data_IF_201369702379
#
_entry.id   IF_201369702379
#
_cell.length_a   1.000
_cell.length_b   1.000
_cell.length_c   1.000
_cell.angle_alpha   90.00
_cell.angle_beta   90.00
_cell.angle_gamma   90.00
#
_symmetry.space_group_name_H-M   'P 1'
#
loop_
_entity.id
_entity.type
_entity.pdbx_description
1 polymer ?
#
# COMPACT_ATOMS: atom_id res chain seq x y z
N UNK A 1 10.06 14.29 -2.88
CA UNK A 1 8.95 13.67 -4.08
C UNK A 1 9.71 12.88 -5.18
N UNK A 2 9.21 11.52 -5.46
CA UNK A 2 9.32 10.75 -6.32
C UNK A 2 9.60 11.47 -7.72
N UNK A 3 9.44 12.16 -8.42
CA UNK A 3 8.89 12.74 -10.15
C UNK A 3 8.70 11.57 -10.64
N UNK A 4 9.42 10.05 -10.90
CA UNK A 4 9.23 8.95 -12.10
C UNK A 4 7.57 8.18 -11.60
N UNK A 5 7.76 7.96 -10.19
CA UNK A 5 6.56 7.63 -9.29
C UNK A 5 5.46 8.31 -9.65
N UNK A 6 5.60 9.85 -9.15
CA UNK A 6 4.50 11.18 -9.27
C UNK A 6 3.89 11.04 -11.29
N UNK A 7 5.06 10.81 -11.81
CA UNK A 7 4.33 11.18 -13.18
C UNK A 7 3.87 9.74 -13.58
N UNK A 8 4.26 8.53 -13.37
CA UNK A 8 3.60 7.32 -13.78
C UNK A 8 2.23 6.99 -13.52
N UNK A 9 1.94 7.16 -11.82
CA UNK A 9 0.51 7.52 -11.37
C UNK A 9 -0.38 8.49 -11.80
N UNK A 10 -0.18 9.60 -12.00
CA UNK A 10 -0.75 10.63 -12.83
C UNK A 10 -1.07 10.27 -14.32
N UNK A 11 -0.08 9.85 -15.15
CA UNK A 11 -0.61 9.07 -16.47
C UNK A 11 -1.53 8.14 -16.67
N UNK A 12 -1.69 7.53 -15.94
CA UNK A 12 -2.93 6.43 -16.05
C UNK A 12 -3.96 6.42 -15.16
N UNK A 13 -3.72 7.70 -14.57
CA UNK A 13 -5.32 8.12 -13.98
C UNK A 13 -5.62 7.41 -12.43
N UNK A 14 -4.72 7.07 -11.86
CA UNK A 14 -4.49 6.63 -10.79
C UNK A 14 -6.20 7.42 -9.92
N UNK A 15 -5.94 8.85 -9.58
CA UNK A 15 -6.68 9.52 -9.06
C UNK A 15 -7.75 10.34 -9.43
N UNK A 16 -9.11 9.39 -9.17
CA UNK A 16 -9.83 10.09 -9.45
C UNK A 16 -10.96 11.33 -8.86
N UNK A 17 -11.64 12.16 -9.55
CA UNK A 17 -12.41 13.65 -8.43
C UNK A 17 -13.67 13.14 -8.84
N UNK A 18 -14.08 13.53 -7.80
CA UNK A 18 -15.82 12.94 -7.81
C UNK A 18 -16.11 12.92 -6.15
N UNK A 19 -17.63 12.82 -6.21
CA UNK A 19 -18.10 12.33 -5.24
C UNK A 19 -18.24 10.76 -5.24
N UNK A 20 -17.38 10.31 -4.00
CA UNK A 20 -18.04 8.83 -3.83
C UNK A 20 -17.57 8.65 -2.19
N UNK A 21 -18.70 7.25 -2.27
CA UNK A 21 -19.38 7.09 -1.14
C UNK A 21 -18.17 5.87 -1.02
N UNK A 22 -16.80 5.93 0.26
CA UNK A 22 -16.84 4.92 1.01
C UNK A 22 -16.87 4.05 1.66
N UNK A 23 -16.76 2.85 1.66
CA UNK A 23 -17.05 1.25 2.19
C UNK A 23 -17.99 1.78 4.16
N UNK A 24 -16.76 3.51 4.42
CA UNK A 24 -17.15 3.73 5.85
C UNK A 24 -18.63 4.44 5.73
N UNK A 25 -19.47 4.73 4.66
CA UNK A 25 -20.46 5.79 4.60
C UNK A 25 -20.06 7.00 4.21
N UNK A 26 -18.66 7.31 4.52
CA UNK A 26 -18.09 8.92 4.26
C UNK A 26 -18.41 9.06 2.63
N UNK A 27 -18.71 10.40 2.07
CA UNK A 27 -18.30 10.73 0.91
C UNK A 27 -16.84 11.40 0.56
N UNK A 28 -16.39 11.08 0.03
CA UNK A 28 -15.08 11.67 -0.48
C UNK A 28 -14.93 11.96 -1.71
N UNK A 29 -13.66 13.15 -2.01
CA UNK A 29 -13.93 13.97 -2.86
C UNK A 29 -13.49 13.81 -4.21
N UNK A 30 -12.17 12.20 -3.90
CA UNK A 30 -11.55 11.50 -4.30
C UNK A 30 -11.57 9.92 -4.21
N UNK A 31 -11.01 9.56 -5.41
CA UNK A 31 -11.29 7.86 -5.07
C UNK A 31 -9.67 7.71 -5.56
N UNK A 32 -9.06 6.67 -4.92
CA UNK A 32 -7.58 6.37 -5.56
C UNK A 32 -7.40 4.76 -5.80
N UNK A 33 -7.30 4.42 -6.60
CA UNK A 33 -7.20 3.12 -7.35
C UNK A 33 -5.84 2.83 -8.14
N UNK A 34 -4.81 1.63 -7.29
CA UNK A 34 -4.19 1.42 -7.74
C UNK A 34 -4.12 -0.17 -8.48
N UNK A 35 -5.10 -0.66 -7.81
CA UNK A 35 -5.32 -1.92 -8.61
C UNK A 35 -5.67 -2.01 -9.99
N UNK A 36 -5.39 -0.82 -10.94
CA UNK A 36 -5.61 -0.50 -12.37
C UNK A 36 -3.91 -0.79 -12.75
N UNK A 37 -2.97 -0.39 -12.07
CA UNK A 37 -1.71 -0.51 -11.90
C UNK A 37 -1.43 -1.65 -12.78
N UNK A 38 -1.57 -3.08 -12.80
CA UNK A 38 -1.15 -4.23 -13.53
C UNK A 38 -1.45 -4.25 -15.40
N UNK A 39 -2.34 -3.52 -15.25
CA UNK A 39 -3.23 -2.74 -16.90
C UNK A 39 -2.20 -2.30 -17.39
N UNK A 40 -1.18 -1.31 -16.99
CA UNK A 40 -0.37 -0.38 -17.24
C UNK A 40 1.27 -0.95 -17.18
N UNK A 41 1.95 -1.61 -18.40
CA UNK A 41 2.92 -2.75 -17.94
C UNK A 41 4.03 -1.55 -17.52
N UNK A 42 4.31 -0.38 -18.42
CA UNK A 42 5.25 0.62 -17.99
C UNK A 42 5.14 1.36 -16.98
N UNK A 43 4.06 1.94 -16.44
CA UNK A 43 3.54 2.13 -15.24
C UNK A 43 4.10 0.75 -13.97
N UNK A 44 3.64 -0.21 -14.22
CA UNK A 44 3.94 -1.72 -13.54
C UNK A 44 5.36 -1.57 -13.26
N UNK A 45 6.41 -1.58 -14.72
CA UNK A 45 7.94 -1.52 -14.66
C UNK A 45 8.52 -0.22 -13.72
N UNK A 46 8.31 0.41 -14.03
CA UNK A 46 8.68 2.14 -12.92
C UNK A 46 8.54 1.53 -11.33
N UNK A 47 7.30 1.15 -11.05
CA UNK A 47 6.86 1.56 -9.73
C UNK A 47 7.53 -0.09 -9.28
N UNK A 48 7.81 -1.22 -10.10
CA UNK A 48 8.31 -2.38 -9.14
C UNK A 48 9.85 -2.10 -9.25
N UNK A 49 10.29 -1.27 -10.17
CA UNK A 49 11.94 -0.85 -9.86
C UNK A 49 12.08 -0.14 -8.45
N UNK A 50 11.54 1.20 -8.54
CA UNK A 50 11.50 1.92 -7.09
C UNK A 50 11.32 0.79 -5.54
N UNK A 51 10.30 0.02 -6.18
CA UNK A 51 9.99 -0.93 -4.80
C UNK A 51 10.81 -1.83 -4.64
N UNK A 52 11.88 -2.15 -5.47
CA UNK A 52 13.00 -3.03 -5.83
C UNK A 52 14.25 -2.55 -5.01
N UNK A 53 14.25 -1.10 -5.32
CA UNK A 53 15.69 -0.32 -4.49
C UNK A 53 15.26 -0.16 -2.90
N UNK A 54 13.53 -0.48 -2.72
CA UNK A 54 13.50 -0.42 -1.22
C UNK A 54 14.14 -1.55 -0.61
N UNK A 55 13.16 -2.65 -1.28
CA UNK A 55 13.53 -4.00 -0.79
C UNK A 55 14.91 -4.52 -0.75
N UNK A 56 15.86 -3.79 -1.61
CA UNK A 56 17.43 -4.57 -1.69
C UNK A 56 18.05 -3.78 -0.26
N UNK A 57 17.26 -2.45 -0.24
CA UNK A 57 17.91 -1.91 1.08
C UNK A 57 17.98 -2.76 2.63
N UNK A 58 16.49 -3.21 2.49
CA UNK A 58 15.70 -3.17 3.95
C UNK A 58 15.99 -5.47 3.86
N UNK A 59 16.35 -6.04 2.75
CA UNK A 59 17.50 -6.94 2.76
C UNK A 59 16.11 -7.93 3.28
N UNK A 60 15.02 -8.52 3.55
CA UNK A 60 14.19 -9.28 3.73
C UNK A 60 14.17 -10.72 3.27
N UNK A 61 14.10 -11.66 3.58
CA UNK A 61 14.69 -12.80 3.23
C UNK A 61 13.19 -13.55 2.45
N UNK A 62 11.91 -13.02 2.55
CA UNK A 62 10.46 -13.25 1.66
C UNK A 62 9.46 -12.09 2.06
N UNK A 63 9.04 -12.37 0.70
CA UNK A 63 8.34 -10.53 0.05
C UNK A 63 7.15 -11.47 0.40
N UNK A 64 5.90 -10.53 1.22
CA UNK A 64 4.74 -11.16 1.40
C UNK A 64 3.96 -10.29 0.50
N UNK A 65 3.04 -10.44 -0.22
CA UNK A 65 2.09 -9.46 -1.14
C UNK A 65 0.87 -9.62 -0.50
N UNK A 66 0.36 -8.81 -0.07
CA UNK A 66 -1.14 -8.36 1.20
C UNK A 66 -2.19 -8.83 -0.14
N UNK A 67 -3.09 -9.58 -0.49
CA UNK A 67 -4.30 -10.19 -1.19
C UNK A 67 -5.83 -8.55 -1.43
N UNK A 68 -5.14 -8.26 -2.54
CA UNK A 68 -5.22 -8.18 -3.44
C UNK A 68 -4.30 -7.61 -4.20
N UNK A 69 -4.33 -6.38 -4.49
CA UNK A 69 -3.45 -5.60 -4.72
C UNK A 69 -1.96 -5.74 -4.39
N UNK A 70 -1.58 -6.54 -3.31
CA UNK A 70 -0.14 -6.65 -3.19
C UNK A 70 0.85 -7.40 -3.91
N UNK A 71 -0.18 -8.77 -4.42
CA UNK A 71 0.11 -9.64 -4.99
C UNK A 71 0.83 -9.74 -6.07
N UNK A 72 0.10 -8.61 -7.53
CA UNK A 72 1.43 -8.57 -8.31
C UNK A 72 2.72 -7.79 -8.09
N UNK A 73 2.57 -6.75 -6.81
CA UNK A 73 4.16 -5.78 -6.50
C UNK A 73 4.24 -7.17 -6.42
N UNK A 74 4.43 -7.70 -5.26
CA UNK A 74 5.15 -8.99 -4.74
C UNK A 74 5.92 -9.67 -5.80
N UNK A 75 4.80 -9.96 -6.84
CA UNK A 75 5.38 -11.03 -8.16
C UNK A 75 6.38 -10.21 -8.85
N UNK A 76 6.47 -9.14 -8.68
CA UNK A 76 7.30 -8.54 -10.04
C UNK A 76 8.43 -8.18 -9.10
N UNK A 77 8.76 -7.54 -7.55
CA UNK A 77 9.73 -7.81 -7.06
C UNK A 77 10.44 -9.02 -6.87
N UNK A 78 10.20 -10.07 -6.66
CA UNK A 78 10.29 -11.18 -6.77
C UNK A 78 10.96 -11.99 -7.69
N UNK A 79 10.45 -11.81 -8.69
CA UNK A 79 10.95 -11.87 -10.04
C UNK A 79 12.38 -11.37 -10.48
N UNK A 80 12.47 -9.86 -10.10
CA UNK A 80 13.48 -8.99 -10.17
C UNK A 80 14.49 -9.31 -8.96
N UNK A 81 14.46 -9.79 -7.71
CA UNK A 81 15.06 -10.13 -6.36
C UNK A 81 15.59 -11.35 -6.61
N UNK A 82 14.95 -12.44 -7.12
CA UNK A 82 15.32 -13.55 -6.80
C UNK A 82 14.44 -14.02 -5.41
N UNK A 83 14.28 -13.31 -4.27
CA UNK A 83 14.03 -13.55 -2.99
C UNK A 83 12.37 -13.83 -3.12
N UNK A 84 12.38 -15.30 -2.29
CA UNK A 84 10.95 -15.93 -2.33
C UNK A 84 9.55 -15.17 -2.40
N UNK A 85 8.57 -15.47 -2.82
CA UNK A 85 7.36 -14.82 -2.62
C UNK A 85 6.43 -15.84 -1.68
N UNK A 86 5.56 -15.11 -0.52
CA UNK A 86 4.48 -15.88 -0.17
C UNK A 86 3.31 -14.84 -0.49
N UNK A 87 2.05 -15.18 -0.09
CA UNK A 87 0.97 -13.99 -0.36
C UNK A 87 -0.20 -14.25 0.89
N UNK A 88 -0.53 -13.19 1.38
CA UNK A 88 -1.38 -13.46 2.70
C UNK A 88 -2.56 -12.78 2.36
N UNK A 89 -3.83 -13.81 2.67
CA UNK A 89 -4.98 -13.57 2.33
C UNK A 89 -5.66 -12.64 3.22
N UNK A 90 -6.79 -12.46 3.13
CA UNK A 90 -7.59 -11.11 3.77
C UNK A 90 -8.19 -11.99 5.16
N UNK A 91 -8.48 -13.48 5.17
CA UNK A 91 -9.16 -14.43 5.45
C UNK A 91 -8.86 -15.86 5.65
N UNK A 92 -8.63 -16.47 6.78
CA UNK A 92 -8.31 -17.25 7.36
C UNK A 92 -9.06 -18.64 5.76
N UNK A 93 -8.21 -19.73 5.15
CA UNK A 93 -9.21 -20.82 4.60
C UNK A 93 -10.00 -21.52 5.53
N UNK A 94 -11.60 -21.65 5.20
CA UNK A 94 -12.91 -21.91 6.00
C UNK A 94 -12.36 -23.73 5.75
N UNK A 95 -11.45 -24.68 5.22
CA UNK A 95 -10.84 -25.55 5.10
C UNK A 95 -9.24 -25.47 5.27
N UNK A 96 -8.75 -27.38 5.77
CA UNK A 96 -7.40 -27.33 5.79
C UNK A 96 -6.83 -26.80 7.12
N UNK A 97 -6.10 -26.71 6.88
CA UNK A 97 -5.39 -26.28 8.29
C UNK A 97 -5.87 -24.69 9.52
N UNK A 98 -6.48 -23.86 7.86
CA UNK A 98 -7.36 -22.48 8.38
C UNK A 98 -5.74 -21.14 8.43
N UNK A 99 -4.97 -22.37 7.22
CA UNK A 99 -4.12 -20.71 7.17
C UNK A 99 -4.57 -19.66 6.12
N UNK A 100 -3.90 -18.93 7.02
CA UNK A 100 -4.01 -17.24 5.93
C UNK A 100 -2.96 -17.14 5.04
N UNK A 101 -1.48 -17.88 5.16
CA UNK A 101 -0.21 -17.78 3.92
C UNK A 101 -0.66 -18.80 3.11
N UNK A 102 -0.06 -18.19 1.59
CA UNK A 102 -0.16 -19.42 0.67
C UNK A 102 1.90 -19.21 -0.03
N UNK A 103 2.04 -20.08 -0.08
CA UNK A 103 3.46 -20.68 -0.43
C UNK A 103 4.66 -21.53 0.87
N UNK A 104 5.51 -20.95 0.79
CA UNK A 104 6.41 -21.62 1.89
C UNK A 104 6.54 -20.61 2.51
N UNK A 105 6.48 -20.17 4.08
CA UNK A 105 7.60 -19.41 5.01
C UNK A 105 8.21 -19.84 5.70
N UNK A 106 9.40 -20.51 6.36
CA UNK A 106 10.28 -20.53 7.10
C UNK A 106 10.13 -20.04 8.82
N UNK A 107 10.29 -20.56 9.38
CA UNK A 107 10.69 -19.79 11.05
C UNK A 107 10.89 -18.91 11.01
N UNK A 108 11.12 -17.81 11.90
CA UNK A 108 11.69 -16.97 12.52
C UNK A 108 12.00 -16.12 10.91
N UNK A 109 11.67 -16.45 9.75
CA UNK A 109 12.06 -15.90 8.25
C UNK A 109 11.37 -14.20 8.05
N UNK A 110 12.45 -13.80 8.32
CA UNK A 110 12.21 -12.06 8.33
C UNK A 110 11.03 -11.62 6.80
N UNK A 111 10.53 -10.93 7.14
CA UNK A 111 9.04 -10.54 5.67
C UNK A 111 8.73 -8.99 5.66
N UNK A 112 9.32 -8.79 4.71
CA UNK A 112 8.58 -7.53 4.46
C UNK A 112 7.02 -7.75 3.84
N UNK A 113 5.87 -7.26 4.18
CA UNK A 113 4.59 -7.18 3.23
C UNK A 113 4.27 -5.82 2.29
N UNK A 114 3.96 -6.55 1.13
CA UNK A 114 3.67 -5.57 0.35
C UNK A 114 2.18 -5.14 -0.41
N UNK A 115 1.92 -3.82 -0.76
CA UNK A 115 0.49 -3.15 -0.61
C UNK A 115 1.00 -2.59 -1.74
N UNK A 116 -0.81 -2.27 -2.19
CA UNK A 116 -0.83 -1.07 -3.33
C UNK A 116 -0.70 0.71 -2.33
N UNK A 117 -1.42 0.56 -1.61
CA UNK A 117 -1.35 1.81 -0.30
C UNK A 117 -1.99 1.52 0.93
N UNK A 118 -1.79 2.54 1.67
CA UNK A 118 -2.26 2.72 2.92
C UNK A 118 -3.00 4.11 3.31
N UNK A 119 -4.28 3.52 4.25
CA UNK A 119 -5.57 4.64 4.94
C UNK A 119 -4.56 4.68 6.26
N UNK A 120 -5.38 4.06 7.22
CA UNK A 120 -5.18 3.75 8.90
C UNK A 120 -4.12 2.71 9.05
N UNK A 121 -4.31 1.53 7.90
CA UNK A 121 -3.13 0.53 8.15
C UNK A 121 -4.00 -0.40 9.07
N UNK A 122 -5.44 -0.29 9.17
CA UNK A 122 -5.91 -1.52 9.78
C UNK A 122 -5.44 -3.11 8.69
N UNK A 123 -6.07 -2.75 7.62
CA UNK A 123 -5.88 -3.85 6.95
C UNK A 123 -4.20 -4.41 7.03
N UNK A 124 -3.08 -3.86 6.82
CA UNK A 124 -2.13 -4.21 7.02
C UNK A 124 -1.61 -4.75 8.59
N UNK A 125 -2.21 -4.36 9.31
CA UNK A 125 -2.30 -5.05 10.86
C UNK A 125 -2.88 -6.29 10.56
N UNK A 126 -3.90 -6.90 10.28
CA UNK A 126 -4.21 -7.81 9.83
C UNK A 126 -3.75 -8.97 9.02
N UNK A 127 -3.05 -8.45 8.24
CA UNK A 127 -1.80 -9.26 7.45
C UNK A 127 -0.61 -9.87 8.02
N UNK A 128 -0.15 -8.59 9.08
CA UNK A 128 1.11 -8.53 9.87
C UNK A 128 0.74 -9.77 11.18
N UNK A 129 -0.42 -9.89 11.53
CA UNK A 129 -1.04 -10.87 12.57
C UNK A 129 -1.01 -12.56 12.37
N UNK A 130 -1.35 -12.31 10.58
CA UNK A 130 -1.51 -13.12 9.89
C UNK A 130 -0.11 -14.16 9.56
N UNK A 131 1.07 -13.60 9.47
CA UNK A 131 2.28 -13.81 9.05
C UNK A 131 2.86 -14.06 10.19
N UNK A 132 2.77 -13.28 11.53
CA UNK A 132 3.03 -13.97 12.51
C UNK A 132 2.47 -14.59 13.64
N UNK A 133 1.20 -15.12 13.40
CA UNK A 133 0.58 -16.50 13.42
C UNK A 133 1.25 -17.92 12.86
N UNK A 134 1.59 -17.71 11.40
CA UNK A 134 2.88 -18.63 11.10
C UNK A 134 4.18 -18.45 11.35
N UNK A 135 4.45 -17.76 12.63
CA UNK A 135 5.95 -17.92 12.77
C UNK A 135 7.03 -17.08 12.12
N UNK A 136 6.54 -16.10 11.37
CA UNK A 136 6.77 -14.93 10.31
C UNK A 136 7.28 -13.87 11.00
N UNK A 137 8.49 -13.13 11.29
CA UNK A 137 8.82 -11.74 11.36
C UNK A 137 8.45 -10.80 10.38
N UNK A 138 7.72 -9.57 11.18
CA UNK A 138 7.21 -8.64 9.91
C UNK A 138 7.83 -7.20 11.02
N UNK A 139 8.64 -6.56 10.41
CA UNK A 139 9.69 -5.02 10.62
C UNK A 139 9.10 -4.35 9.99
N UNK A 140 8.97 -4.26 8.75
CA UNK A 140 8.90 -3.58 7.75
C UNK A 140 7.30 -3.81 6.58
N UNK A 141 6.55 -2.53 6.10
CA UNK A 141 5.74 -2.54 5.05
C UNK A 141 6.41 -1.68 4.05
N UNK A 142 6.01 -2.34 3.02
CA UNK A 142 6.28 -0.85 1.74
C UNK A 142 4.87 -1.01 0.69
N UNK A 143 4.57 0.08 0.52
CA UNK A 143 3.54 0.41 -0.19
C UNK A 143 3.98 1.84 -1.43
N UNK A 144 2.89 1.23 -2.59
CA UNK A 144 3.18 2.40 -3.09
C UNK A 144 2.76 4.02 -2.94
N UNK A 145 2.01 3.85 -2.47
CA UNK A 145 1.20 5.29 -2.14
C UNK A 145 0.55 5.57 -0.72
N UNK A 146 0.92 6.16 0.47
CA UNK A 146 0.80 6.78 1.64
C UNK A 146 -0.57 7.75 1.66
N UNK A 147 -1.61 7.69 1.97
CA UNK A 147 -2.68 8.75 2.12
C UNK A 147 -2.57 9.62 3.14
N UNK A 148 -1.55 9.51 4.04
CA UNK A 148 -0.93 10.32 5.46
C UNK A 148 -2.32 10.52 6.32
N UNK A 149 -3.39 9.36 6.17
CA UNK A 149 -4.24 9.42 7.42
C UNK A 149 -4.03 8.33 8.73
N UNK A 150 -2.88 8.35 9.18
CA UNK A 150 -2.66 7.69 10.47
C UNK A 150 -2.38 6.34 10.06
N UNK A 151 -1.56 5.73 8.80
CA UNK A 151 -1.38 4.44 8.40
C UNK A 151 0.48 4.87 9.60
N UNK A 152 1.25 5.44 9.06
CA UNK A 152 2.55 5.45 9.61
C UNK A 152 2.23 4.94 11.24
N UNK A 153 1.53 5.79 12.18
CA UNK A 153 1.54 5.79 13.32
C UNK A 153 0.62 4.46 14.35
N UNK A 154 -0.39 4.21 13.41
CA UNK A 154 -1.01 2.61 13.24
C UNK A 154 0.53 1.66 13.56
N UNK A 155 1.17 1.25 12.09
CA UNK A 155 1.58 -0.07 12.25
C UNK A 155 3.32 0.65 13.43
N UNK A 156 3.39 2.05 13.64
CA UNK A 156 4.93 2.32 14.77
C UNK A 156 4.05 1.58 15.90
N UNK A 157 3.01 1.39 16.81
CA UNK A 157 2.50 1.24 17.49
C UNK A 157 2.67 -0.47 17.65
N UNK A 158 2.57 -1.27 16.32
CA UNK A 158 3.19 -2.63 16.22
C UNK A 158 4.74 -3.00 15.87
N UNK A 159 5.03 -1.88 16.19
CA UNK A 159 6.38 -1.79 16.19
C UNK A 159 7.13 -2.20 14.50
N UNK A 160 6.37 -2.03 13.77
CA UNK A 160 6.49 -2.28 12.49
C UNK A 160 6.24 -0.95 11.56
N UNK A 161 7.61 -0.43 10.90
CA UNK A 161 8.22 0.58 10.01
C UNK A 161 7.32 0.59 8.62
N UNK A 162 6.40 1.36 7.86
CA UNK A 162 5.90 1.63 6.77
C UNK A 162 6.67 2.60 5.95
N UNK A 163 7.29 1.95 4.36
CA UNK A 163 7.69 2.59 4.14
C UNK A 163 6.63 2.99 2.34
N UNK A 164 6.86 3.90 1.86
CA UNK A 164 6.01 4.79 0.69
C UNK A 164 6.80 4.84 -0.23
N UNK A 165 6.26 4.67 -1.38
CA UNK A 165 7.43 5.27 -2.35
C UNK A 165 7.01 7.05 -2.62
N UNK A 166 5.15 7.26 -2.25
CA UNK A 166 5.32 8.28 -2.92
C UNK A 166 3.97 8.85 -1.57
N UNK A 167 3.59 10.26 -1.10
CA UNK A 167 2.41 10.68 -0.14
C UNK A 167 1.60 10.52 -1.50
N UNK A 168 -0.03 10.66 -0.88
CA UNK A 168 -0.93 11.26 -1.67
C UNK A 168 -0.46 12.63 -1.86
N UNK A 169 -0.27 13.29 -0.49
CA UNK A 169 0.26 14.70 -1.08
C UNK A 169 1.12 15.70 -1.84
N UNK A 170 2.17 14.71 -2.86
CA UNK A 170 2.91 14.29 -2.88
C UNK A 170 2.62 14.44 -4.30
N UNK A 171 1.98 13.31 -4.92
CA UNK A 171 1.20 13.22 -5.79
C UNK A 171 0.22 14.19 -6.94
N UNK A 172 -0.34 14.94 -5.28
CA UNK A 172 -0.91 16.02 -5.64
C UNK A 172 -0.52 16.85 -5.90
N UNK A 173 0.58 17.56 -5.38
CA UNK A 173 1.71 18.72 -5.77
C UNK A 173 1.99 18.72 -6.87
N UNK A 174 2.27 17.64 -7.51
CA UNK A 174 2.75 16.90 -8.67
C UNK A 174 1.70 17.28 -9.61
N UNK A 175 0.21 17.03 -9.37
CA UNK A 175 -0.41 17.05 -11.02
C UNK A 175 -1.11 18.05 -10.98
N UNK A 176 -1.02 19.26 -9.65
CA UNK A 176 -1.25 20.45 -9.73
C UNK A 176 -0.17 21.37 -10.46
N UNK A 177 1.15 20.96 -10.38
CA UNK A 177 2.34 21.45 -11.14
C UNK A 177 2.55 20.95 -12.37
N UNK A 178 1.80 20.45 -13.01
CA UNK A 178 1.48 19.71 -14.34
C UNK A 178 0.53 20.08 -14.47
N UNK A 179 -0.02 21.66 -14.14
CA UNK A 179 -1.69 22.18 -14.18
C UNK A 179 -2.59 20.89 -14.78
N UNK A 180 -3.00 19.41 -14.10
CA UNK A 180 -3.52 18.49 -14.11
C UNK A 180 -4.75 18.58 -13.27
N UNK A 181 -4.62 19.36 -12.22
CA UNK A 181 -5.82 19.55 -11.57
C UNK A 181 -5.54 21.25 -11.17
N UNK A 182 -6.59 21.75 -10.73
CA UNK A 182 -6.61 23.48 -10.53
C UNK A 182 -6.38 23.70 -9.17
N UNK A 183 -6.13 24.87 -8.56
CA UNK A 183 -5.87 25.08 -7.48
C UNK A 183 -7.11 24.60 -6.26
N UNK A 184 -8.06 25.06 -7.04
CA UNK A 184 -9.56 25.09 -5.94
C UNK A 184 -9.23 23.25 -5.91
N UNK A 185 -9.88 22.65 -6.47
CA UNK A 185 -9.56 20.85 -6.56
C UNK A 185 -8.83 19.97 -5.48
N UNK A 186 -6.99 20.95 -5.51
CA UNK A 186 -6.21 20.60 -4.70
C UNK A 186 -6.16 21.13 -3.30
N UNK A 187 -6.86 21.85 -2.94
CA UNK A 187 -7.46 23.10 -1.51
C UNK A 187 -8.10 22.07 -1.28
N UNK A 188 -9.54 21.45 -2.18
CA UNK A 188 -10.73 20.85 -1.81
C UNK A 188 -10.44 19.51 -0.94
N UNK A 189 -9.38 18.80 -1.63
CA UNK A 189 -8.76 17.52 -1.45
C UNK A 189 -8.06 17.34 0.21
N UNK A 190 -7.14 18.70 0.05
CA UNK A 190 -6.09 18.89 1.27
C UNK A 190 -6.66 18.65 2.54
N UNK A 191 -8.13 19.42 2.43
CA UNK A 191 -9.11 20.14 3.62
C UNK A 191 -9.74 18.81 3.87
N UNK A 192 -10.56 17.76 3.05
CA UNK A 192 -10.65 16.62 3.52
C UNK A 192 -9.73 15.34 3.67
N UNK A 193 -8.62 15.78 3.58
CA UNK A 193 -7.54 14.30 4.14
C UNK A 193 -7.29 14.98 5.55
N UNK A 194 -7.04 16.41 5.99
CA UNK A 194 -6.78 16.50 7.39
C UNK A 194 -8.02 16.52 8.35
N UNK A 195 -9.54 16.93 7.89
CA UNK A 195 -10.86 16.92 8.40
C UNK A 195 -10.80 15.14 9.18
N UNK A 196 -10.13 14.70 7.99
CA UNK A 196 -10.40 13.09 8.15
C UNK A 196 -9.51 12.10 8.51
N UNK A 197 -8.12 12.61 9.73
CA UNK A 197 -6.98 12.10 9.55
C UNK A 197 -7.58 11.12 10.76
N UNK A 198 -8.57 11.11 11.63
CA UNK A 198 -8.35 10.78 12.91
C UNK A 198 -9.92 10.57 12.97
N UNK A 199 -10.94 9.76 12.00
CA UNK A 199 -12.00 9.58 12.19
C UNK A 199 -12.15 7.69 12.02
N UNK A 200 -11.18 7.38 11.36
CA UNK A 200 -10.63 6.15 11.63
C UNK A 200 -10.15 5.68 12.19
N UNK A 201 -9.46 5.71 13.76
CA UNK A 201 -9.12 5.40 14.81
C UNK A 201 -10.13 4.97 15.69
N UNK A 202 -11.67 5.48 15.29
CA UNK A 202 -12.42 5.28 17.17
C UNK A 202 -13.69 4.80 16.31
N UNK A 203 -14.08 4.58 14.83
CA UNK A 203 -15.21 3.77 14.02
C UNK A 203 -15.24 2.16 13.81
N UNK A 204 -14.30 2.00 14.14
CA UNK A 204 -14.60 0.38 14.24
C UNK A 204 -14.54 0.02 15.43
N UNK A 205 -16.02 -0.42 15.56
CA UNK A 205 -16.14 -1.28 16.43
C UNK A 205 -16.44 -2.95 15.68
#
# INVERSE_FOLDING_TARGET
MNEKIAKALADINVVKFGEFTLASGLVSPIYVDLRILPSYPDAMGVVSEELVKVVKKLKPEVVAGAETAGIPLATAISLKTKIPMIYVRKRPKSYGRGEQIEGVLEKDAKVILIDDMATNAYSKIKFIEGIKHSEGVVEDVLIVLDRGQGGVEALAKENVKLHSLITLKELLEYMKGKNLIDDGKYDEVLAYLEQNKWEWLFNEK
#
